data_IF_106196735571
#
_entry.id   IF_106196735571
#
_cell.length_a   1.000
_cell.length_b   1.000
_cell.length_c   1.000
_cell.angle_alpha   90.00
_cell.angle_beta   90.00
_cell.angle_gamma   90.00
#
_symmetry.space_group_name_H-M   'P 1'
#
loop_
_entity.id
_entity.type
_entity.pdbx_description
1 polymer ?
#
# COMPACT_ATOMS: atom_id res chain seq x y z
N UNK A 1 17.68 17.24 -14.73
CA UNK A 1 17.23 15.87 -14.66
C UNK A 1 15.83 16.33 -13.59
N UNK A 2 14.62 16.26 -14.16
CA UNK A 2 13.59 16.31 -13.47
C UNK A 2 13.40 15.69 -12.25
N UNK A 3 13.97 15.50 -10.46
CA UNK A 3 13.74 15.20 -9.35
C UNK A 3 12.05 15.37 -9.14
N UNK A 4 10.97 13.92 -9.24
CA UNK A 4 9.81 13.82 -9.20
C UNK A 4 9.35 13.13 -7.56
N UNK A 5 8.31 14.31 -7.12
CA UNK A 5 8.66 13.65 -5.87
C UNK A 5 7.41 13.05 -5.66
N UNK A 6 6.42 11.96 -6.38
CA UNK A 6 5.77 11.07 -6.44
C UNK A 6 6.07 10.48 -8.23
N UNK A 7 5.81 8.95 -8.00
CA UNK A 7 5.82 8.27 -9.22
C UNK A 7 5.45 7.07 -8.83
N UNK A 8 4.82 6.60 -10.25
CA UNK A 8 4.37 4.56 -10.02
C UNK A 8 5.68 4.11 -11.11
N UNK A 9 6.40 2.63 -10.62
CA UNK A 9 7.16 1.96 -10.91
C UNK A 9 6.91 0.24 -11.25
N UNK A 10 6.35 -0.07 -11.86
CA UNK A 10 6.46 -1.84 -12.56
C UNK A 10 7.72 -2.47 -12.53
N UNK A 11 8.73 -3.31 -11.39
CA UNK A 11 9.99 -3.59 -12.16
C UNK A 11 9.49 -5.28 -11.70
N UNK A 12 9.16 -5.78 -12.71
CA UNK A 12 8.90 -6.84 -12.83
C UNK A 12 7.59 -7.66 -12.23
N UNK A 13 7.10 -8.77 -12.75
CA UNK A 13 5.68 -8.90 -12.23
C UNK A 13 5.51 -9.23 -10.86
N UNK A 14 4.06 -9.38 -10.05
CA UNK A 14 3.77 -9.28 -8.44
C UNK A 14 4.22 -11.03 -8.18
N UNK A 15 4.50 -11.30 -6.87
CA UNK A 15 5.00 -12.60 -6.80
C UNK A 15 3.93 -12.91 -5.70
N UNK A 16 3.57 -14.63 -5.97
CA UNK A 16 2.82 -14.96 -4.77
C UNK A 16 2.91 -14.39 -3.54
N UNK A 17 1.82 -13.44 -3.28
CA UNK A 17 1.36 -12.92 -1.81
C UNK A 17 1.15 -14.47 -0.34
N UNK A 18 1.01 -14.47 0.74
CA UNK A 18 1.06 -14.72 1.81
C UNK A 18 -0.53 -15.46 1.69
N UNK A 19 -1.29 -15.02 1.26
CA UNK A 19 -2.73 -15.40 1.10
C UNK A 19 -3.23 -14.99 -0.56
N UNK A 20 -4.11 -15.50 -0.46
CA UNK A 20 -5.28 -15.58 -2.00
C UNK A 20 -5.64 -13.71 -2.33
N UNK A 21 -5.74 -13.21 -3.52
CA UNK A 21 -6.68 -12.26 -3.69
C UNK A 21 -7.91 -12.32 -3.20
N UNK A 22 -8.86 -13.16 -3.01
CA UNK A 22 -9.81 -13.21 -2.67
C UNK A 22 -9.57 -13.24 -0.54
N UNK A 23 -8.84 -13.69 -0.28
CA UNK A 23 -8.65 -12.91 1.18
C UNK A 23 -8.48 -12.14 1.40
N UNK A 24 -7.33 -10.93 0.14
CA UNK A 24 -7.39 -9.82 0.81
C UNK A 24 -8.56 -8.69 0.55
N UNK A 25 -9.64 -9.42 -0.63
CA UNK A 25 -10.81 -8.37 -0.54
C UNK A 25 -11.88 -8.65 0.13
N UNK A 26 -11.66 -10.09 1.03
CA UNK A 26 -12.71 -10.22 2.36
C UNK A 26 -12.68 -9.42 3.80
N UNK A 27 -10.70 -8.98 3.32
CA UNK A 27 -10.51 -8.16 4.53
C UNK A 27 -10.93 -6.65 4.21
N UNK A 28 -10.39 -6.12 2.99
CA UNK A 28 -10.79 -4.91 2.45
C UNK A 28 -12.07 -4.68 2.76
N UNK A 29 -13.05 -5.46 2.48
CA UNK A 29 -14.95 -5.49 2.67
C UNK A 29 -14.91 -5.35 3.81
N UNK A 30 -14.33 -5.89 4.79
CA UNK A 30 -14.22 -5.48 6.16
C UNK A 30 -13.85 -3.46 6.12
N UNK A 31 -13.01 -3.81 6.40
CA UNK A 31 -12.43 -2.00 6.31
C UNK A 31 -13.00 -1.10 5.20
N UNK A 32 -13.85 -1.67 4.37
CA UNK A 32 -14.33 -0.88 3.37
C UNK A 32 -16.03 -0.44 4.26
N UNK A 33 -16.73 -1.38 4.95
CA UNK A 33 -17.85 -1.45 5.64
C UNK A 33 -17.61 -0.76 6.56
N UNK A 34 -16.37 -0.22 7.38
CA UNK A 34 -16.60 0.52 8.53
C UNK A 34 -16.38 2.02 8.22
N UNK A 35 -15.84 2.39 6.80
CA UNK A 35 -15.37 3.39 6.37
C UNK A 35 -16.93 4.03 6.14
N UNK A 36 -17.31 3.26 5.35
CA UNK A 36 -19.22 3.58 4.83
C UNK A 36 -19.64 3.90 6.37
N UNK A 37 -20.04 3.17 7.36
CA UNK A 37 -20.67 3.19 8.64
C UNK A 37 -20.69 4.13 9.49
N UNK A 38 -19.11 4.96 8.91
CA UNK A 38 -18.23 5.77 9.61
C UNK A 38 -18.39 6.81 8.77
N UNK A 39 -19.08 7.17 7.67
CA UNK A 39 -19.25 8.03 6.76
C UNK A 39 -17.53 8.92 6.50
N UNK A 40 -16.40 8.10 6.33
CA UNK A 40 -15.30 8.05 6.05
C UNK A 40 -14.82 8.28 4.46
N UNK A 41 -14.00 9.04 4.63
CA UNK A 41 -13.63 9.05 2.73
C UNK A 41 -12.76 8.05 2.55
N UNK A 42 -11.45 7.90 3.52
CA UNK A 42 -10.79 6.84 3.61
C UNK A 42 -9.55 7.13 4.54
N UNK A 43 -9.43 5.81 4.97
CA UNK A 43 -8.53 5.19 5.87
C UNK A 43 -6.75 5.67 5.54
N UNK A 44 -6.11 5.72 6.34
CA UNK A 44 -4.60 5.84 6.20
C UNK A 44 -4.06 5.13 7.27
N UNK A 45 -3.74 3.69 7.08
CA UNK A 45 -2.76 2.77 7.90
C UNK A 45 -1.23 3.10 7.68
N UNK A 46 -0.91 2.95 8.76
CA UNK A 46 0.91 3.36 9.03
C UNK A 46 1.69 2.21 9.55
N UNK A 47 0.73 1.26 10.63
CA UNK A 47 1.60 0.51 11.68
C UNK A 47 1.76 -0.52 10.77
N UNK A 48 3.00 -1.06 10.62
CA UNK A 48 3.56 -2.34 9.97
C UNK A 48 2.52 -3.46 9.96
N UNK A 49 1.70 -3.95 10.90
CA UNK A 49 1.13 -4.74 11.46
C UNK A 49 -0.41 -4.79 9.98
N UNK A 50 -0.85 -3.51 10.08
CA UNK A 50 -2.24 -3.37 9.25
C UNK A 50 -1.72 -3.12 8.04
N UNK A 51 -0.43 -2.29 7.32
CA UNK A 51 -0.14 -2.55 5.88
C UNK A 51 -0.14 -3.75 5.82
N UNK A 52 0.55 -4.70 6.38
CA UNK A 52 0.61 -6.20 5.87
C UNK A 52 -0.37 -6.63 5.89
N UNK A 53 -1.53 -6.24 7.08
CA UNK A 53 -3.07 -7.44 7.15
C UNK A 53 -3.57 -7.13 5.82
N UNK A 54 -3.70 -5.55 5.08
CA UNK A 54 -4.97 -5.26 4.47
C UNK A 54 -3.82 -5.45 2.70
N UNK A 55 -2.96 -5.23 2.89
CA UNK A 55 -1.90 -5.46 1.13
C UNK A 55 -0.72 -6.54 1.48
N UNK A 56 -0.54 -7.09 2.36
CA UNK A 56 0.55 -8.33 2.21
C UNK A 56 2.03 -8.04 2.04
N UNK A 57 2.17 -6.33 2.08
CA UNK A 57 3.00 -5.68 2.13
C UNK A 57 3.75 -5.67 3.29
N UNK A 58 5.02 -5.92 3.76
CA UNK A 58 5.80 -5.88 5.48
C UNK A 58 7.04 -4.78 4.61
N UNK A 59 6.77 -4.01 5.25
CA UNK A 59 8.03 -2.66 5.33
C UNK A 59 8.77 -2.34 5.66
N UNK A 60 9.92 -2.40 5.45
CA UNK A 60 11.22 -2.21 6.39
C UNK A 60 11.26 -0.49 6.71
N UNK A 61 11.13 0.08 7.71
CA UNK A 61 11.30 1.84 7.76
C UNK A 61 12.37 2.46 7.67
N UNK A 62 13.43 1.37 8.65
CA UNK A 62 14.30 2.62 8.21
C UNK A 62 14.42 4.02 8.97
N UNK A 63 13.38 4.60 9.55
CA UNK A 63 13.38 6.06 9.89
C UNK A 63 12.03 6.08 8.51
N UNK A 64 11.84 5.84 7.96
CA UNK A 64 10.72 6.47 6.59
C UNK A 64 9.30 6.27 6.85
N UNK A 65 8.52 6.85 6.60
CA UNK A 65 7.13 6.58 6.58
C UNK A 65 6.69 5.98 5.83
N UNK A 66 5.63 4.92 5.67
CA UNK A 66 5.20 3.80 4.79
C UNK A 66 3.66 4.00 5.41
N UNK A 67 2.52 3.60 3.65
CA UNK A 67 1.13 3.80 4.29
C UNK A 67 0.82 2.49 3.68
N UNK A 68 -0.39 2.02 3.82
CA UNK A 68 -1.52 1.56 2.88
C UNK A 68 -2.48 2.67 3.04
N UNK A 69 -3.15 3.25 1.81
CA UNK A 69 -4.60 4.27 1.70
C UNK A 69 -5.54 3.50 1.46
N UNK A 70 -6.66 3.06 2.45
CA UNK A 70 -7.92 2.89 1.61
C UNK A 70 -9.17 3.50 1.21
N UNK A 71 -10.07 3.59 0.21
CA UNK A 71 -10.83 4.07 -0.08
C UNK A 71 -12.00 2.81 -0.05
N UNK A 72 -12.98 3.36 -0.38
CA UNK A 72 -14.66 2.67 -0.94
C UNK A 72 -13.91 2.07 -2.24
N UNK A 73 -13.22 1.91 -2.97
CA UNK A 73 -12.81 1.89 -4.26
C UNK A 73 -11.40 0.74 -4.57
N UNK A 74 -10.69 2.13 -3.82
CA UNK A 74 -9.31 1.65 -3.83
C UNK A 74 -7.88 1.24 -2.80
N UNK A 75 -7.32 0.69 -2.52
CA UNK A 75 -6.04 0.13 -1.78
C UNK A 75 -4.54 0.48 -2.37
N UNK A 76 -4.09 1.72 -1.49
CA UNK A 76 -2.59 2.11 -2.39
C UNK A 76 -1.84 1.72 -1.14
N UNK A 77 -0.76 1.10 -1.13
CA UNK A 77 0.63 1.14 -0.55
C UNK A 77 1.40 2.73 -1.12
N UNK A 78 1.94 3.28 -0.26
CA UNK A 78 2.60 4.67 -0.36
C UNK A 78 3.90 3.79 0.32
N UNK A 79 5.41 3.94 -0.96
CA UNK A 79 6.67 3.03 -0.09
C UNK A 79 7.71 4.37 -0.59
N UNK A 80 8.80 4.27 0.06
CA UNK A 80 9.64 5.04 -0.01
C UNK A 80 10.40 4.36 -1.50
N UNK A 81 11.53 5.09 -1.91
CA UNK A 81 12.33 4.99 -3.69
C UNK A 81 13.47 4.14 -3.27
N UNK A 82 13.40 4.07 -2.41
CA UNK A 82 14.66 3.18 -1.74
C UNK A 82 14.53 1.42 -1.95
N UNK A 83 12.64 1.18 -2.10
CA UNK A 83 12.48 -0.12 -2.41
C UNK A 83 12.13 -0.26 -3.71
N UNK A 84 11.74 0.32 -4.67
CA UNK A 84 12.00 0.58 -5.92
C UNK A 84 10.62 -0.26 -5.67
N UNK A 85 10.65 -0.60 -7.04
CA UNK A 85 9.79 -1.91 -7.11
C UNK A 85 9.21 -2.98 -6.28
N UNK A 86 9.82 -3.35 -5.42
CA UNK A 86 9.59 -4.37 -4.59
C UNK A 86 7.94 -4.35 -4.16
N UNK A 87 7.79 -2.90 -3.77
CA UNK A 87 6.58 -3.29 -2.59
C UNK A 87 5.47 -3.32 -3.62
N UNK A 88 5.34 -2.81 -4.96
CA UNK A 88 4.49 -3.06 -5.88
C UNK A 88 4.28 -4.41 -6.60
N UNK A 89 5.36 -5.19 -5.95
CA UNK A 89 5.39 -6.51 -6.75
C UNK A 89 4.93 -7.21 -5.47
N UNK A 90 5.19 -6.91 -3.55
CA UNK A 90 5.03 -7.81 -3.26
C UNK A 90 2.99 -6.75 -2.32
N UNK A 91 2.53 -6.27 -2.33
CA UNK A 91 1.33 -5.86 -2.12
C UNK A 91 0.22 -6.25 -3.10
N UNK A 92 -1.07 -6.32 -2.67
CA UNK A 92 -2.29 -6.53 -3.00
C UNK A 92 -2.67 -4.70 -3.19
N UNK A 93 -3.09 -5.18 -4.92
CA UNK A 93 -3.27 -3.85 -4.98
C UNK A 93 -2.08 -2.88 -5.76
N UNK A 94 -2.71 -1.54 -5.77
CA UNK A 94 -1.43 -0.45 -6.31
C UNK A 94 -0.46 0.07 -5.58
N UNK A 95 0.92 0.48 -5.78
CA UNK A 95 1.90 1.43 -5.22
C UNK A 95 1.76 2.33 -5.69
N UNK A 96 2.37 3.34 -4.88
CA UNK A 96 2.95 4.86 -5.18
C UNK A 96 4.25 5.04 -4.38
N UNK A 97 5.21 5.55 -4.83
CA UNK A 97 6.29 5.29 -4.67
C UNK A 97 7.04 7.04 -4.26
N UNK A 98 6.82 7.67 -3.39
CA UNK A 98 8.00 8.99 -2.83
C UNK A 98 8.76 8.81 -3.06
N UNK A 99 9.74 10.06 -2.99
CA UNK A 99 11.03 10.58 -2.99
C UNK A 99 11.94 11.03 -1.99
N UNK A 100 12.54 11.08 -1.63
CA UNK A 100 13.73 11.66 -0.17
C UNK A 100 14.19 13.00 -0.95
N UNK A 101 13.39 13.92 -2.10
CA UNK A 101 14.09 14.90 -2.42
C UNK A 101 13.38 16.10 -2.31
N UNK A 102 12.25 15.94 -1.08
CA UNK A 102 11.73 16.90 -0.14
C UNK A 102 11.29 16.32 1.13
#
# INVERSE_FOLDING_TARGET
MKRSDFFQFTNGPKVPLPFSDKEYENRLKGLRKIIAEKNLDAVILTSLQNVAYYSGFLYCSFGRPYACVVTDKRNIVVSANIDAGQPGRRCYGENLIYTDWE
#
